data_IF_756851753112
#
_entry.id   IF_756851753112
#
_cell.length_a   1.000
_cell.length_b   1.000
_cell.length_c   1.000
_cell.angle_alpha   90.00
_cell.angle_beta   90.00
_cell.angle_gamma   90.00
#
_symmetry.space_group_name_H-M   'P 1'
#
loop_
_entity.id
_entity.type
_entity.pdbx_description
1 polymer ?
#
# COMPACT_ATOMS: atom_id res chain seq x y z
N UNK A 1 -1.02 -5.88 -49.74
CA UNK A 1 -0.23 -5.09 -51.17
C UNK A 1 -2.45 -4.36 -51.10
N UNK A 2 -1.95 -2.99 -51.65
CA UNK A 2 -2.89 -2.20 -52.48
C UNK A 2 -4.49 -2.04 -52.51
N UNK A 3 -5.45 -1.14 -52.13
CA UNK A 3 -5.14 0.24 -52.05
C UNK A 3 -6.57 1.07 -51.75
N UNK A 4 -6.69 2.45 -50.99
CA UNK A 4 -7.43 3.72 -51.38
C UNK A 4 -8.68 3.92 -51.49
N UNK A 5 -9.27 4.82 -51.10
CA UNK A 5 -8.79 5.75 -50.24
C UNK A 5 -10.38 6.93 -50.49
N UNK A 6 -10.82 7.69 -49.44
CA UNK A 6 -12.35 8.14 -49.22
C UNK A 6 -12.16 9.82 -48.75
N UNK A 7 -11.20 11.09 -49.46
CA UNK A 7 -11.76 11.82 -49.44
C UNK A 7 -11.57 13.03 -48.21
N UNK A 8 -10.85 13.63 -48.34
CA UNK A 8 -10.17 15.10 -47.58
C UNK A 8 -11.39 15.89 -48.19
N UNK A 9 -11.11 17.05 -47.45
CA UNK A 9 -11.63 18.49 -48.23
C UNK A 9 -13.35 18.98 -48.08
N UNK A 10 -13.75 19.84 -47.01
CA UNK A 10 -14.47 21.17 -47.58
C UNK A 10 -14.03 22.19 -46.52
N UNK A 11 -13.54 23.03 -47.64
CA UNK A 11 -12.86 24.28 -47.55
C UNK A 11 -14.32 25.21 -47.74
N UNK A 12 -14.81 26.23 -46.95
CA UNK A 12 -14.48 27.40 -47.08
C UNK A 12 -14.74 28.20 -47.96
N UNK A 13 -14.78 29.65 -47.95
CA UNK A 13 -15.26 30.73 -49.12
C UNK A 13 -16.67 30.54 -49.31
N UNK A 14 -17.34 31.47 -49.35
CA UNK A 14 -17.45 33.33 -49.40
C UNK A 14 -18.59 33.80 -49.01
N UNK A 15 -18.58 35.22 -48.41
CA UNK A 15 -19.07 36.15 -48.53
C UNK A 15 -18.44 37.17 -48.16
N UNK A 16 -17.83 38.89 -48.57
CA UNK A 16 -18.59 39.66 -49.47
C UNK A 16 -19.69 40.64 -49.48
N UNK A 17 -19.61 41.98 -48.79
CA UNK A 17 -19.29 43.05 -49.34
C UNK A 17 -19.54 44.57 -48.47
N UNK A 18 -18.91 45.10 -47.73
CA UNK A 18 -19.38 46.83 -48.74
C UNK A 18 -18.20 47.66 -48.24
N UNK A 19 -18.11 48.55 -49.64
CA UNK A 19 -17.19 49.35 -49.98
C UNK A 19 -17.64 50.77 -48.45
N UNK A 20 -16.19 51.35 -48.76
CA UNK A 20 -16.06 52.61 -49.12
C UNK A 20 -14.73 53.62 -48.92
N UNK A 21 -13.63 54.12 -49.65
CA UNK A 21 -12.62 54.78 -49.48
C UNK A 21 -12.81 55.98 -49.95
N UNK A 22 -11.38 56.76 -50.01
CA UNK A 22 -11.62 57.49 -48.67
C UNK A 22 -11.03 59.22 -49.05
N UNK A 23 -11.23 59.84 -47.62
CA UNK A 23 -10.48 61.55 -47.83
C UNK A 23 -9.55 61.73 -46.82
N UNK A 24 -8.06 61.98 -47.65
CA UNK A 24 -7.22 62.93 -46.42
C UNK A 24 -7.99 64.34 -46.16
N UNK A 25 -7.05 64.65 -44.70
CA UNK A 25 -6.16 65.70 -44.80
C UNK A 25 -5.55 65.78 -43.43
N UNK A 26 -4.19 66.05 -44.04
CA UNK A 26 -2.55 66.06 -43.53
C UNK A 26 -2.77 66.88 -42.24
N UNK A 27 -1.43 67.10 -41.81
CA UNK A 27 -0.69 66.45 -40.44
C UNK A 27 -1.33 67.32 -39.13
N UNK A 28 -0.57 66.67 -37.84
CA UNK A 28 -1.18 67.37 -36.79
C UNK A 28 0.24 66.37 -35.72
N UNK A 29 0.57 67.06 -35.33
CA UNK A 29 2.23 66.53 -34.71
C UNK A 29 1.68 65.61 -33.14
N UNK A 30 2.20 64.54 -33.08
CA UNK A 30 1.68 63.83 -31.65
C UNK A 30 3.03 63.22 -31.35
N UNK A 31 3.33 63.56 -30.07
CA UNK A 31 4.61 63.37 -29.51
C UNK A 31 5.26 62.56 -29.47
N UNK A 32 6.25 61.78 -29.21
CA UNK A 32 7.44 60.85 -29.00
C UNK A 32 6.86 59.77 -28.48
N UNK A 33 6.39 58.31 -28.51
CA UNK A 33 6.85 57.64 -28.10
C UNK A 33 7.10 57.43 -26.47
N UNK A 34 6.69 57.02 -25.60
CA UNK A 34 7.57 56.84 -24.22
C UNK A 34 7.74 55.39 -24.43
N UNK A 35 9.30 55.14 -24.06
CA UNK A 35 10.09 53.70 -24.10
C UNK A 35 9.67 53.33 -23.11
N UNK A 36 9.42 51.75 -23.14
CA UNK A 36 8.83 50.89 -22.11
C UNK A 36 9.82 50.66 -21.01
N UNK A 37 9.34 51.87 -20.09
CA UNK A 37 10.07 50.83 -18.62
C UNK A 37 10.03 49.15 -18.09
N UNK A 38 11.12 49.09 -18.04
CA UNK A 38 11.40 47.57 -17.75
C UNK A 38 10.42 47.52 -15.87
N UNK A 39 9.01 47.18 -16.02
CA UNK A 39 8.80 47.27 -14.55
C UNK A 39 9.56 45.67 -14.12
N UNK A 40 10.15 46.56 -13.05
CA UNK A 40 10.83 45.33 -11.84
C UNK A 40 9.66 44.61 -11.45
N UNK A 41 9.64 43.01 -11.49
CA UNK A 41 9.00 42.54 -10.63
C UNK A 41 9.43 42.23 -9.73
N UNK A 42 8.29 43.03 -8.53
CA UNK A 42 7.97 43.40 -7.53
C UNK A 42 8.93 42.21 -6.45
N UNK A 43 9.98 42.31 -6.04
CA UNK A 43 10.40 41.40 -4.85
C UNK A 43 9.44 40.46 -4.16
N UNK A 44 9.54 39.23 -4.09
CA UNK A 44 8.58 38.53 -4.11
C UNK A 44 8.79 39.02 -2.35
N UNK A 45 7.55 39.40 -1.31
CA UNK A 45 7.49 39.47 -0.38
C UNK A 45 7.10 38.33 0.31
N UNK A 46 7.85 37.73 1.20
CA UNK A 46 7.70 36.64 2.25
C UNK A 46 5.82 36.80 2.40
N UNK A 47 5.50 36.22 2.36
CA UNK A 47 3.63 35.46 2.84
C UNK A 47 4.13 35.92 4.62
N UNK A 48 3.09 36.86 4.81
CA UNK A 48 2.49 37.15 6.37
C UNK A 48 1.84 36.06 7.13
N UNK A 49 2.43 35.14 8.10
CA UNK A 49 2.34 34.09 8.79
C UNK A 49 0.62 35.26 9.25
N UNK A 50 -0.61 34.75 9.56
CA UNK A 50 -1.65 34.76 10.32
C UNK A 50 -1.28 34.81 11.40
N UNK A 51 -1.80 36.09 12.91
CA UNK A 51 -1.02 35.83 13.96
C UNK A 51 -2.08 35.09 15.08
N UNK A 52 -1.41 33.94 15.73
CA UNK A 52 -1.86 32.86 16.71
C UNK A 52 -3.10 33.43 17.38
N UNK A 53 -4.34 32.94 17.16
CA UNK A 53 -5.60 32.90 17.48
C UNK A 53 -5.60 32.16 19.11
N UNK A 54 -4.88 31.50 19.20
CA UNK A 54 -4.72 30.50 20.33
C UNK A 54 -3.39 30.52 21.10
N UNK A 55 -3.97 30.35 22.68
CA UNK A 55 -3.06 30.42 23.52
C UNK A 55 -1.60 29.84 23.38
N UNK A 56 -0.58 30.35 23.57
CA UNK A 56 0.92 29.64 22.92
C UNK A 56 1.67 29.58 24.22
N UNK A 57 1.83 28.36 24.15
CA UNK A 57 2.82 28.13 25.67
C UNK A 57 4.48 27.26 24.62
N UNK A 58 5.59 28.16 25.74
CA UNK A 58 6.91 28.30 24.88
C UNK A 58 7.68 27.93 26.06
N UNK A 59 8.51 26.76 25.67
CA UNK A 59 9.49 26.86 26.62
C UNK A 59 10.59 27.83 26.82
N UNK A 60 11.28 28.26 27.97
CA UNK A 60 12.01 29.74 28.25
C UNK A 60 12.74 30.25 27.36
N UNK A 61 13.32 28.72 26.20
CA UNK A 61 14.60 29.34 25.18
C UNK A 61 13.76 29.80 24.04
N UNK A 62 12.72 29.74 24.00
CA UNK A 62 11.68 29.82 22.59
C UNK A 62 11.04 31.47 23.24
N UNK A 63 11.30 32.23 21.86
CA UNK A 63 10.48 33.80 22.19
C UNK A 63 9.41 33.59 21.14
N UNK A 64 8.42 34.31 20.77
CA UNK A 64 7.34 33.99 19.76
C UNK A 64 7.79 34.67 18.43
N UNK A 65 8.56 35.91 18.29
CA UNK A 65 9.44 36.23 17.54
C UNK A 65 10.27 35.63 16.46
N UNK A 66 11.19 34.83 17.43
CA UNK A 66 12.02 33.68 16.44
C UNK A 66 11.01 32.71 16.50
N UNK A 67 10.27 32.08 16.78
CA UNK A 67 9.48 30.79 16.15
C UNK A 67 8.82 30.98 14.98
N UNK A 68 7.77 32.56 15.05
CA UNK A 68 7.11 32.49 13.96
C UNK A 68 8.10 33.18 12.76
N UNK A 69 9.42 33.79 12.81
CA UNK A 69 10.08 33.83 12.07
C UNK A 69 11.01 32.29 11.44
N UNK A 70 11.21 31.56 11.93
CA UNK A 70 11.96 30.66 11.76
C UNK A 70 10.82 29.37 11.16
N UNK A 71 9.74 29.34 11.42
CA UNK A 71 8.19 28.76 10.48
C UNK A 71 8.21 29.98 9.15
N UNK A 72 7.99 30.94 9.44
CA UNK A 72 8.15 31.45 8.05
C UNK A 72 8.81 31.55 7.07
N UNK A 73 10.37 31.65 7.42
CA UNK A 73 11.17 31.28 6.66
C UNK A 73 11.66 29.81 6.52
N UNK A 74 11.26 28.75 7.04
CA UNK A 74 11.35 27.23 6.36
C UNK A 74 9.73 27.29 5.37
N UNK A 75 8.62 27.52 5.87
CA UNK A 75 7.41 27.43 4.57
C UNK A 75 7.67 28.14 2.92
N UNK A 76 8.35 29.53 3.18
CA UNK A 76 8.82 30.51 2.48
C UNK A 76 9.69 29.35 1.31
N UNK A 77 11.37 28.60 2.05
CA UNK A 77 12.06 28.01 1.79
C UNK A 77 11.04 26.92 0.95
N UNK A 78 9.93 26.05 0.91
CA UNK A 78 9.24 25.17 1.18
C UNK A 78 9.06 25.07 -0.47
N UNK A 79 7.60 26.49 -0.29
CA UNK A 79 7.16 27.22 -1.42
C UNK A 79 7.59 27.37 -2.29
N UNK A 80 8.98 28.10 -2.04
CA UNK A 80 9.90 28.03 -3.44
C UNK A 80 11.36 27.49 -3.99
N UNK A 81 11.23 26.43 -2.96
CA UNK A 81 11.92 25.00 -3.16
C UNK A 81 13.95 25.89 -2.82
N UNK A 82 13.63 26.18 -2.40
CA UNK A 82 15.18 26.93 -2.09
C UNK A 82 15.89 26.02 -1.39
N UNK A 83 16.46 25.17 -1.96
CA UNK A 83 17.47 23.81 -1.33
C UNK A 83 18.31 24.12 -0.35
N UNK A 84 19.31 25.73 -1.14
CA UNK A 84 20.10 25.57 -0.07
C UNK A 84 20.15 26.55 1.73
N UNK A 85 18.46 27.11 1.53
CA UNK A 85 17.87 27.72 2.90
C UNK A 85 17.35 26.79 3.64
N UNK A 86 16.47 25.66 2.87
CA UNK A 86 16.60 24.49 3.60
C UNK A 86 17.09 23.30 3.92
N UNK A 87 18.04 23.30 3.70
CA UNK A 87 19.48 22.49 3.94
C UNK A 87 20.16 23.41 5.30
N UNK A 88 20.15 24.45 5.81
CA UNK A 88 20.66 25.16 6.64
C UNK A 88 19.38 25.20 7.86
N UNK A 89 18.32 24.98 7.26
CA UNK A 89 16.90 25.13 8.46
C UNK A 89 16.91 23.75 9.16
N UNK A 90 17.53 22.80 8.08
CA UNK A 90 16.67 21.22 8.92
C UNK A 90 17.73 20.80 9.02
N UNK A 91 17.98 20.84 10.70
CA UNK A 91 19.11 19.76 11.73
C UNK A 91 19.69 18.35 10.74
N UNK A 92 20.70 18.85 10.38
CA UNK A 92 21.41 17.78 9.51
C UNK A 92 22.69 16.72 10.02
N UNK A 93 22.45 16.79 11.90
CA UNK A 93 23.39 16.32 12.34
C UNK A 93 23.02 14.96 12.81
N UNK A 94 24.10 14.22 12.93
CA UNK A 94 24.50 12.46 12.86
C UNK A 94 23.79 12.13 14.28
N UNK A 95 24.08 13.37 15.01
CA UNK A 95 24.42 13.03 16.62
C UNK A 95 22.80 12.46 17.33
N UNK A 96 22.13 12.38 17.07
CA UNK A 96 20.69 12.26 17.28
C UNK A 96 20.38 10.52 17.26
N UNK A 97 20.38 10.30 18.54
CA UNK A 97 19.33 8.58 18.49
C UNK A 97 17.80 8.53 18.75
N UNK A 98 17.43 9.78 18.16
CA UNK A 98 16.22 10.16 18.03
C UNK A 98 15.51 10.18 17.15
N UNK A 99 14.67 9.57 16.30
CA UNK A 99 13.84 9.12 15.47
C UNK A 99 13.22 10.30 14.73
N UNK A 100 14.09 11.62 13.82
CA UNK A 100 12.94 12.44 13.23
C UNK A 100 12.43 11.99 12.04
N UNK A 101 11.38 12.50 11.78
CA UNK A 101 10.45 11.96 11.13
C UNK A 101 10.01 13.39 9.69
N UNK A 102 9.75 13.19 8.59
CA UNK A 102 9.25 13.75 7.22
C UNK A 102 8.42 12.80 6.95
N UNK A 103 6.93 13.11 7.45
CA UNK A 103 6.23 12.62 6.99
C UNK A 103 4.83 13.64 6.18
N UNK A 104 4.45 13.56 5.32
CA UNK A 104 3.53 13.75 4.39
C UNK A 104 2.64 12.90 3.20
N UNK A 105 1.14 13.02 4.45
CA UNK A 105 0.22 11.75 4.02
C UNK A 105 -0.44 12.42 3.56
N UNK A 106 -1.03 12.90 2.21
CA UNK A 106 -1.48 13.35 1.25
C UNK A 106 -3.01 13.10 1.49
N UNK A 107 -4.12 14.16 1.21
CA UNK A 107 -5.71 13.72 1.40
C UNK A 107 -6.10 13.44 -0.09
N UNK A 108 -5.61 12.47 -1.21
CA UNK A 108 -5.83 12.35 -2.33
C UNK A 108 -5.21 11.06 -2.67
N UNK A 109 -5.95 10.28 -2.46
CA UNK A 109 -5.92 8.50 -2.85
C UNK A 109 -5.59 8.29 -4.41
N UNK A 110 -5.62 8.95 -5.34
CA UNK A 110 -5.28 8.55 -6.26
C UNK A 110 -4.27 9.13 -6.45
N UNK A 111 -3.11 10.02 -5.55
CA UNK A 111 -2.14 10.50 -5.83
C UNK A 111 -1.05 10.46 -4.70
N UNK A 112 -1.23 8.95 -4.02
CA UNK A 112 -0.42 8.49 -3.53
C UNK A 112 0.99 8.69 -3.65
N UNK A 113 1.46 8.63 -4.94
CA UNK A 113 3.11 8.66 -4.91
C UNK A 113 3.57 10.09 -4.58
N UNK A 114 2.62 11.43 -4.14
CA UNK A 114 2.91 12.67 -4.18
C UNK A 114 2.88 12.74 -2.24
N UNK A 115 3.22 11.06 -1.75
CA UNK A 115 3.12 11.31 -0.05
C UNK A 115 4.64 11.09 0.28
N UNK A 116 4.92 10.85 1.20
CA UNK A 116 6.04 11.01 1.65
C UNK A 116 6.35 9.87 3.20
N UNK A 117 7.44 9.60 3.14
CA UNK A 117 7.42 9.11 4.81
C UNK A 117 9.46 8.71 4.78
N UNK A 118 10.11 9.68 5.46
CA UNK A 118 11.63 9.43 5.30
C UNK A 118 11.81 9.75 7.36
N UNK A 119 13.02 8.86 7.47
CA UNK A 119 13.56 9.10 8.75
C UNK A 119 15.03 10.27 8.64
N UNK A 120 15.02 10.69 7.52
CA UNK A 120 16.14 11.13 7.03
C UNK A 120 15.99 12.42 6.16
N UNK A 121 16.40 13.86 6.77
CA UNK A 121 16.40 15.08 6.42
C UNK A 121 15.95 14.87 4.44
N UNK A 122 17.65 14.19 3.81
CA UNK A 122 18.07 14.47 2.91
C UNK A 122 16.84 14.08 1.89
N UNK A 123 15.93 12.99 1.90
CA UNK A 123 14.65 12.48 1.57
C UNK A 123 13.44 13.35 1.73
N UNK A 124 13.57 14.35 2.48
CA UNK A 124 12.43 15.39 2.54
C UNK A 124 13.02 16.18 1.43
N UNK A 125 13.91 16.85 1.28
CA UNK A 125 14.70 17.63 0.52
C UNK A 125 14.80 17.38 -1.15
N UNK A 126 14.76 16.19 -1.26
CA UNK A 126 14.30 15.47 -2.57
C UNK A 126 12.91 15.54 -2.70
N UNK A 127 12.15 15.22 -1.67
CA UNK A 127 10.68 15.49 -2.04
C UNK A 127 10.39 16.91 -2.45
N UNK A 128 11.09 17.50 -2.06
CA UNK A 128 10.85 19.00 -2.02
C UNK A 128 11.17 19.51 -3.31
N UNK A 129 12.14 18.94 -3.91
CA UNK A 129 13.04 19.61 -5.14
C UNK A 129 11.44 18.16 -6.31
N UNK A 130 11.49 17.61 -6.07
CA UNK A 130 10.38 17.16 -7.09
C UNK A 130 9.39 17.59 -6.71
N UNK A 131 8.74 18.08 -6.08
CA UNK A 131 7.52 18.95 -6.08
C UNK A 131 7.47 19.97 -6.50
N UNK A 132 8.92 20.61 -6.54
CA UNK A 132 9.13 21.68 -7.02
C UNK A 132 8.27 21.80 -8.88
N UNK A 133 8.61 20.99 -9.47
CA UNK A 133 8.42 21.10 -10.67
C UNK A 133 6.81 20.83 -10.58
N UNK A 134 5.93 20.72 -10.26
CA UNK A 134 4.42 21.33 -9.72
C UNK A 134 4.17 22.35 -9.38
N UNK A 135 5.23 23.14 -8.96
CA UNK A 135 4.81 24.77 -8.18
C UNK A 135 4.29 24.41 -6.96
N UNK A 136 4.61 23.52 -6.31
CA UNK A 136 4.09 22.70 -4.88
C UNK A 136 4.14 24.03 -3.76
N UNK A 137 2.93 24.87 -3.45
CA UNK A 137 3.05 25.43 -2.22
C UNK A 137 2.45 25.29 -0.79
N UNK A 138 2.67 25.73 -0.14
CA UNK A 138 2.44 25.66 1.73
C UNK A 138 2.04 26.74 2.16
N UNK A 139 0.42 27.26 2.86
CA UNK A 139 0.44 28.35 3.44
C UNK A 139 -0.42 28.41 4.47
N UNK A 140 0.05 28.61 5.76
CA UNK A 140 -0.46 28.82 7.03
C UNK A 140 -2.04 29.53 6.96
N UNK A 141 -3.18 28.61 7.15
CA UNK A 141 -4.55 29.35 7.04
C UNK A 141 -4.35 29.72 8.82
N UNK A 142 -4.29 28.84 10.03
CA UNK A 142 -4.30 28.90 11.27
C UNK A 142 -3.30 28.46 12.05
N UNK A 143 -2.98 28.85 12.81
CA UNK A 143 -2.45 27.95 14.28
C UNK A 143 -3.24 27.50 14.90
N UNK A 144 -2.91 26.27 15.33
CA UNK A 144 -3.97 25.46 15.99
C UNK A 144 -3.69 25.01 17.03
N UNK A 145 -1.78 24.82 16.89
CA UNK A 145 -1.75 24.69 19.08
C UNK A 145 -0.07 25.03 18.87
N UNK A 146 0.38 25.32 20.19
CA UNK A 146 1.88 25.42 20.56
C UNK A 146 1.75 24.44 22.02
N UNK A 147 2.89 23.53 21.78
CA UNK A 147 3.44 22.95 22.63
C UNK A 147 5.10 22.46 22.92
N UNK A 148 4.96 22.46 24.20
CA UNK A 148 6.83 22.65 24.38
C UNK A 148 7.00 20.96 24.68
N UNK A 149 7.68 21.13 23.76
CA UNK A 149 8.35 19.06 24.08
C UNK A 149 9.50 19.10 24.69
N UNK A 150 10.29 19.81 24.79
CA UNK A 150 12.08 19.98 25.62
C UNK A 150 12.02 21.64 26.55
N UNK A 151 12.71 21.85 27.03
CA UNK A 151 13.24 23.02 27.43
C UNK A 151 13.81 23.54 26.31
N UNK A 152 13.91 23.19 24.58
CA UNK A 152 14.32 24.79 23.95
C UNK A 152 13.93 24.07 22.56
N UNK A 153 12.59 22.88 22.74
CA UNK A 153 12.06 22.96 21.70
C UNK A 153 10.19 22.91 21.57
N UNK A 154 9.91 23.41 20.46
CA UNK A 154 8.45 23.71 20.61
C UNK A 154 7.54 22.84 19.01
N UNK A 155 6.84 22.26 19.24
CA UNK A 155 6.22 21.72 18.16
C UNK A 155 4.88 22.82 17.67
N UNK A 156 4.56 23.06 16.62
CA UNK A 156 3.80 23.88 16.43
C UNK A 156 2.82 23.24 15.32
N UNK A 157 1.30 23.05 15.44
CA UNK A 157 0.19 22.80 15.32
C UNK A 157 -0.20 23.52 14.18
N UNK A 158 -0.67 23.60 13.00
CA UNK A 158 -1.18 24.41 12.03
C UNK A 158 -1.97 23.40 10.97
N UNK A 159 -3.06 24.20 10.64
CA UNK A 159 -3.48 24.14 9.36
C UNK A 159 -2.91 24.96 8.32
N UNK A 160 -2.39 24.27 7.20
CA UNK A 160 -2.22 24.74 5.99
C UNK A 160 -3.11 24.54 4.61
N UNK A 161 -2.78 25.29 3.82
CA UNK A 161 -3.71 24.78 2.61
C UNK A 161 -2.31 24.46 1.77
N UNK A 162 -2.27 23.39 0.97
CA UNK A 162 -1.25 22.73 -0.37
C UNK A 162 -1.50 23.19 -1.51
N UNK A 163 -1.07 23.54 -2.28
CA UNK A 163 -1.45 24.17 -3.51
C UNK A 163 -0.37 23.60 -4.51
N UNK A 164 -0.78 22.62 -5.88
CA UNK A 164 0.21 22.70 -6.82
C UNK A 164 -0.13 22.53 -7.76
N UNK A 165 -0.14 22.65 -9.11
CA UNK A 165 -0.41 22.93 -10.61
C UNK A 165 -1.27 21.36 -10.72
N UNK A 166 -0.82 20.19 -10.19
CA UNK A 166 -1.34 18.34 -10.94
C UNK A 166 -2.38 18.51 -9.26
N UNK A 167 -2.54 19.63 -8.50
CA UNK A 167 -3.61 19.12 -7.31
C UNK A 167 -4.81 20.23 -7.49
N UNK A 168 -5.43 20.29 -6.64
CA UNK A 168 -6.98 21.04 -6.28
C UNK A 168 -6.32 21.36 -4.62
N UNK A 169 -6.28 22.87 -4.48
CA UNK A 169 -5.97 23.27 -3.56
C UNK A 169 -6.57 22.64 -1.96
N UNK A 170 -6.04 21.84 -1.40
CA UNK A 170 -6.69 21.54 0.02
C UNK A 170 -6.07 21.82 1.29
N UNK A 171 -7.24 22.03 2.30
CA UNK A 171 -6.54 21.69 3.41
C UNK A 171 -5.74 20.74 4.31
N UNK A 172 -4.62 20.92 4.83
CA UNK A 172 -4.04 19.52 5.91
C UNK A 172 -4.13 20.46 7.01
N UNK A 173 -3.43 19.39 8.07
CA UNK A 173 -2.39 19.91 9.36
C UNK A 173 -1.19 19.43 9.31
N UNK A 174 -0.21 20.14 9.46
CA UNK A 174 1.50 19.79 10.29
C UNK A 174 1.27 19.95 11.77
N UNK A 175 2.50 19.62 12.22
CA UNK A 175 2.72 19.27 13.04
C UNK A 175 4.77 19.84 12.80
N UNK A 176 4.68 20.80 13.03
CA UNK A 176 6.61 21.14 12.83
C UNK A 176 7.38 21.33 14.06
N UNK A 177 8.25 20.39 14.37
CA UNK A 177 9.28 20.53 15.71
C UNK A 177 10.65 21.38 15.67
N UNK A 178 10.93 22.53 16.31
CA UNK A 178 11.44 23.62 16.21
C UNK A 178 12.13 23.16 17.01
N UNK A 179 13.36 23.47 16.48
CA UNK A 179 15.07 23.80 17.67
C UNK A 179 14.95 25.53 18.22
N UNK A 180 14.52 25.89 19.07
CA UNK A 180 14.34 27.68 19.26
C UNK A 180 15.64 28.09 19.79
N UNK A 181 16.88 27.68 19.95
CA UNK A 181 18.13 27.92 20.08
C UNK A 181 19.18 27.96 19.07
N UNK A 182 18.84 27.07 17.74
CA UNK A 182 19.57 26.45 16.61
C UNK A 182 18.81 27.40 15.57
N UNK A 183 17.15 27.46 15.53
CA UNK A 183 16.65 28.50 14.77
C UNK A 183 15.91 26.80 13.52
N UNK A 184 16.03 25.89 13.74
CA UNK A 184 16.19 24.86 13.11
C UNK A 184 15.12 23.85 12.97
N UNK A 185 14.50 23.34 11.94
CA UNK A 185 13.28 22.30 11.62
C UNK A 185 14.13 20.60 12.44
N UNK A 186 13.12 19.97 13.22
CA UNK A 186 13.72 18.68 13.44
C UNK A 186 12.87 17.89 12.98
N UNK A 187 11.26 18.05 12.78
CA UNK A 187 10.54 16.99 12.38
C UNK A 187 9.38 17.87 11.55
N UNK A 188 8.98 17.30 10.74
CA UNK A 188 7.87 17.56 10.06
C UNK A 188 6.87 16.22 9.77
N UNK A 189 5.46 16.87 10.39
CA UNK A 189 4.12 15.65 10.33
C UNK A 189 3.71 16.52 9.05
N UNK A 190 2.84 16.10 8.36
CA UNK A 190 1.72 16.73 7.43
C UNK A 190 0.96 15.06 6.91
N UNK A 191 -0.55 15.89 7.56
CA UNK A 191 -1.37 14.59 7.54
C UNK A 191 -3.03 15.74 6.66
N UNK A 192 -3.98 15.13 6.50
CA UNK A 192 -5.52 15.07 6.20
C UNK A 192 -5.78 14.78 7.61
N UNK A 193 -6.71 16.12 8.14
CA UNK A 193 -7.67 16.14 9.20
C UNK A 193 -9.38 16.68 9.12
N UNK A 194 -9.92 15.91 9.42
CA UNK A 194 -11.11 15.98 9.14
C UNK A 194 -11.89 16.16 10.96
N UNK A 195 -12.98 16.71 10.72
CA UNK A 195 -13.85 16.77 12.42
C UNK A 195 -12.97 16.80 13.50
N UNK A 196 -13.81 18.32 14.54
CA UNK A 196 -13.18 18.55 15.34
C UNK A 196 -11.94 19.02 16.39
N UNK A 197 -11.32 17.80 16.00
CA UNK A 197 -10.21 17.62 17.35
C UNK A 197 -8.74 17.67 16.15
N UNK A 198 -7.33 18.12 16.79
CA UNK A 198 -6.36 18.24 16.82
C UNK A 198 -5.27 17.10 17.21
N UNK A 199 -5.22 15.78 16.53
CA UNK A 199 -4.09 15.24 18.19
C UNK A 199 -2.93 16.03 18.21
N UNK A 200 -2.62 15.39 19.40
CA UNK A 200 -2.00 15.48 20.53
C UNK A 200 -0.32 15.29 20.11
N UNK A 201 -0.50 13.91 19.16
CA UNK A 201 0.38 13.46 19.05
C UNK A 201 0.89 13.03 17.49
N UNK A 202 1.95 12.98 17.07
CA UNK A 202 2.22 13.19 15.65
C UNK A 202 2.06 11.79 15.42
N UNK A 203 1.95 10.39 15.53
CA UNK A 203 1.68 9.06 15.12
C UNK A 203 0.00 9.17 14.85
N UNK A 204 -0.62 9.96 15.84
CA UNK A 204 -2.36 10.22 15.79
C UNK A 204 -2.62 10.71 14.45
N UNK A 205 -2.08 11.77 14.27
CA UNK A 205 -1.84 12.63 13.03
C UNK A 205 -2.12 11.65 11.63
N UNK A 206 -0.68 10.92 11.79
CA UNK A 206 -0.09 9.86 10.61
C UNK A 206 -2.14 8.53 10.28
N UNK A 207 -2.21 7.86 11.94
CA UNK A 207 -3.29 7.21 11.83
C UNK A 207 -4.50 8.18 11.11
N UNK A 208 -4.63 9.15 11.52
CA UNK A 208 -6.07 10.04 10.70
C UNK A 208 -5.93 9.91 9.48
N UNK A 209 -4.57 10.53 8.90
CA UNK A 209 -4.75 10.54 7.46
C UNK A 209 -4.44 9.80 6.61
N UNK A 210 -4.36 8.29 7.18
CA UNK A 210 -4.22 7.12 6.34
C UNK A 210 -5.33 6.74 6.40
N UNK A 211 -6.64 6.60 7.43
CA UNK A 211 -7.33 6.32 7.84
C UNK A 211 -8.77 6.93 6.92
N UNK A 212 -8.27 8.11 6.24
CA UNK A 212 -9.31 8.70 5.32
C UNK A 212 -9.45 8.62 4.09
N UNK A 213 -8.63 7.77 3.87
CA UNK A 213 -8.11 6.65 2.48
C UNK A 213 -9.40 6.05 2.26
N UNK A 214 -10.20 5.99 1.05
CA UNK A 214 -11.33 5.10 0.68
C UNK A 214 -10.86 3.85 1.23
N UNK A 215 -11.52 2.97 1.16
CA UNK A 215 -12.04 1.08 1.09
C UNK A 215 -12.02 0.76 -0.30
N UNK A 216 -11.46 -0.07 -0.60
CA UNK A 216 -11.51 -0.15 -2.25
C UNK A 216 -11.77 -1.51 -2.01
N UNK A 217 -12.75 -1.68 -3.24
CA UNK A 217 -13.34 -2.96 -3.14
C UNK A 217 -12.47 -4.22 -4.04
N UNK A 218 -13.13 -5.52 -3.93
CA UNK A 218 -13.00 -6.54 -5.05
C UNK A 218 -13.23 -5.60 -6.27
N UNK A 219 -12.54 -5.55 -7.48
CA UNK A 219 -12.93 -5.45 -8.73
C UNK A 219 -13.36 -6.56 -9.86
N UNK A 220 -14.88 -7.09 -10.41
CA UNK A 220 -14.79 -8.17 -10.78
C UNK A 220 -14.94 -9.24 -11.37
N UNK A 221 -15.24 -9.91 -10.42
CA UNK A 221 -15.06 -11.82 -9.94
C UNK A 221 -16.07 -11.84 -8.91
N UNK A 222 -17.10 -13.17 -8.98
CA UNK A 222 -18.24 -13.71 -8.52
C UNK A 222 -17.45 -14.56 -7.44
N UNK A 223 -16.26 -14.78 -7.47
CA UNK A 223 -15.60 -15.46 -6.89
C UNK A 223 -14.70 -14.88 -5.80
N UNK A 224 -13.65 -14.90 -4.60
CA UNK A 224 -12.86 -14.35 -4.12
C UNK A 224 -11.44 -14.65 -5.10
N UNK A 225 -11.24 -13.67 -5.30
CA UNK A 225 -9.47 -13.49 -6.22
C UNK A 225 -8.70 -14.10 -5.21
N UNK A 226 -7.72 -14.78 -5.52
CA UNK A 226 -6.63 -15.75 -4.98
C UNK A 226 -4.94 -14.62 -4.90
N UNK A 227 -4.71 -14.56 -3.98
CA UNK A 227 -3.53 -13.74 -4.32
C UNK A 227 -2.47 -14.88 -5.16
N UNK A 228 -2.14 -14.18 -6.23
CA UNK A 228 -1.09 -14.81 -7.11
C UNK A 228 -0.01 -15.33 -6.85
N UNK A 229 0.68 -15.14 -5.35
CA UNK A 229 1.83 -15.06 -5.12
C UNK A 229 1.62 -15.68 -3.42
N UNK A 230 2.71 -16.88 -2.78
CA UNK A 230 2.71 -17.01 -1.70
C UNK A 230 3.83 -17.38 -1.20
N UNK A 231 4.62 -16.73 -0.27
CA UNK A 231 5.97 -17.09 0.55
C UNK A 231 5.66 -17.93 1.47
N UNK A 232 6.22 -18.96 1.95
CA UNK A 232 6.41 -20.07 2.61
C UNK A 232 4.56 -20.18 3.13
N UNK A 233 3.90 -19.73 4.49
CA UNK A 233 2.87 -20.26 5.11
C UNK A 233 1.89 -18.47 4.61
N UNK A 234 2.85 -17.56 4.04
CA UNK A 234 2.25 -16.33 3.64
C UNK A 234 1.72 -15.43 2.02
N UNK A 235 1.25 -14.84 2.36
CA UNK A 235 0.29 -14.12 1.30
C UNK A 235 -0.01 -12.70 0.84
N UNK A 236 0.92 -12.34 -0.43
CA UNK A 236 0.89 -11.10 -0.83
C UNK A 236 1.86 -10.53 -1.31
N UNK A 237 1.56 -9.83 -2.27
CA UNK A 237 2.58 -8.70 -3.36
C UNK A 237 3.46 -7.62 -2.92
N UNK A 238 3.51 -7.04 -1.78
CA UNK A 238 3.55 -5.87 -1.07
C UNK A 238 4.49 -5.99 0.15
N UNK A 239 4.60 -4.77 0.90
CA UNK A 239 5.24 -4.73 2.00
C UNK A 239 4.44 -5.45 3.34
N UNK A 240 3.18 -5.97 3.14
CA UNK A 240 2.58 -6.43 3.95
C UNK A 240 1.98 -8.06 3.38
N UNK A 241 2.29 -8.41 4.51
CA UNK A 241 1.93 -10.46 4.18
C UNK A 241 0.70 -10.75 5.18
N UNK A 242 -0.03 -11.48 4.90
CA UNK A 242 -0.92 -12.27 5.16
C UNK A 242 -0.40 -14.18 5.48
N UNK A 243 -0.11 -14.25 6.81
CA UNK A 243 0.26 -15.61 7.87
C UNK A 243 -0.97 -17.04 7.46
N UNK A 244 -1.95 -16.99 6.34
CA UNK A 244 -2.81 -17.83 5.99
C UNK A 244 -2.62 -19.15 5.32
N UNK A 245 -1.83 -19.09 4.33
CA UNK A 245 -1.53 -20.03 3.38
C UNK A 245 -1.79 -19.84 2.22
N UNK A 246 -1.26 -20.41 0.75
CA UNK A 246 -0.57 -19.98 0.03
C UNK A 246 -2.24 -19.55 -0.90
N UNK A 247 -3.36 -20.28 -0.98
CA UNK A 247 -4.40 -19.73 -1.33
C UNK A 247 -5.50 -19.27 -1.18
N UNK A 248 -4.96 -18.25 0.18
CA UNK A 248 -5.76 -17.35 1.06
C UNK A 248 -7.06 -17.57 1.48
N UNK A 249 -6.80 -19.04 1.75
CA UNK A 249 -8.50 -19.52 2.56
C UNK A 249 -7.96 -20.50 4.33
N UNK A 250 -9.15 -19.42 4.89
CA UNK A 250 -9.04 -20.28 5.93
C UNK A 250 -10.60 -21.00 6.31
N UNK A 251 -10.45 -22.04 6.61
CA UNK A 251 -11.47 -22.85 7.17
C UNK A 251 -11.79 -23.16 8.69
N UNK A 252 -13.08 -22.16 8.90
CA UNK A 252 -13.73 -22.80 9.97
C UNK A 252 -13.97 -23.40 10.51
N UNK A 253 -14.27 -24.63 10.14
CA UNK A 253 -15.10 -25.95 10.87
C UNK A 253 -15.86 -25.59 11.49
N UNK A 254 -15.77 -26.45 12.76
CA UNK A 254 -17.23 -26.42 14.04
C UNK A 254 -17.20 -25.11 14.52
N UNK A 255 -16.24 -23.92 14.18
CA UNK A 255 -16.91 -22.54 14.49
C UNK A 255 -17.77 -22.25 14.11
N UNK A 256 -18.95 -22.45 14.60
CA UNK A 256 -20.36 -21.70 14.33
C UNK A 256 -19.90 -20.46 14.32
N UNK A 257 -20.62 -19.70 13.46
CA UNK A 257 -20.48 -18.27 13.65
C UNK A 257 -21.56 -18.11 14.05
N UNK A 258 -21.52 -18.04 15.56
CA UNK A 258 -22.84 -18.01 16.46
C UNK A 258 -22.10 -16.70 17.13
N UNK A 259 -21.48 -15.66 16.85
CA UNK A 259 -21.14 -14.55 17.69
C UNK A 259 -19.28 -14.00 16.43
N UNK A 260 -18.89 -13.08 16.84
CA UNK A 260 -17.97 -12.43 16.28
C UNK A 260 -17.24 -13.15 16.50
N UNK A 261 -16.62 -13.95 15.89
CA UNK A 261 -15.50 -14.67 15.74
C UNK A 261 -14.27 -14.15 15.39
N UNK A 262 -13.09 -13.73 16.15
CA UNK A 262 -11.81 -13.41 15.51
C UNK A 262 -10.88 -14.73 15.16
N UNK A 263 -10.69 -14.22 13.75
CA UNK A 263 -9.59 -14.81 13.11
C UNK A 263 -8.24 -14.32 13.67
N UNK A 264 -7.04 -15.13 14.44
CA UNK A 264 -6.24 -14.48 14.91
C UNK A 264 -5.14 -15.02 13.73
N UNK A 265 -4.60 -13.54 12.90
CA UNK A 265 -3.76 -13.81 11.72
C UNK A 265 -2.28 -13.80 12.19
N UNK A 266 -1.42 -14.16 11.52
CA UNK A 266 -0.30 -13.25 11.90
C UNK A 266 0.28 -12.17 10.77
N UNK A 267 0.12 -10.96 10.97
CA UNK A 267 0.60 -10.10 9.89
C UNK A 267 1.82 -9.99 9.99
N UNK A 268 2.77 -9.78 8.59
CA UNK A 268 4.35 -9.68 8.50
C UNK A 268 4.13 -8.52 8.16
N UNK A 269 5.26 -7.37 8.46
CA UNK A 269 5.36 -6.15 7.81
C UNK A 269 6.80 -6.16 7.62
N UNK A 270 7.21 -6.37 6.10
CA UNK A 270 8.77 -6.47 5.48
C UNK A 270 9.47 -5.32 6.15
N UNK A 271 10.71 -6.16 6.04
CA UNK A 271 11.69 -5.11 7.11
C UNK A 271 12.25 -3.71 6.13
N UNK A 272 11.94 -4.03 4.97
CA UNK A 272 12.04 -2.35 3.74
C UNK A 272 10.78 -2.01 4.47
N UNK A 273 10.15 -2.00 4.62
CA UNK A 273 8.85 -0.73 5.41
C UNK A 273 9.36 -0.01 6.41
N UNK A 274 9.74 0.92 6.64
CA UNK A 274 9.76 1.94 7.85
C UNK A 274 8.50 2.75 7.95
N UNK A 275 7.60 3.20 7.32
CA UNK A 275 6.74 3.90 7.04
C UNK A 275 5.45 3.03 8.34
N UNK A 276 4.68 4.10 8.59
CA UNK A 276 3.56 3.26 9.41
C UNK A 276 2.53 2.74 8.72
N UNK A 277 2.13 1.61 8.89
CA UNK A 277 0.99 1.55 7.83
C UNK A 277 -0.55 0.91 8.73
N UNK A 278 -1.45 1.57 8.03
CA UNK A 278 -2.44 1.00 8.70
C UNK A 278 -3.38 -0.03 7.52
N UNK A 279 -3.79 -0.77 8.99
CA UNK A 279 -4.68 -1.72 8.57
C UNK A 279 -6.03 -1.78 8.63
N UNK A 280 -6.10 -2.29 7.36
CA UNK A 280 -8.22 -2.39 7.45
C UNK A 280 -8.21 -3.46 6.88
N UNK A 281 -9.65 -4.10 7.92
CA UNK A 281 -10.42 -5.47 7.26
C UNK A 281 -11.91 -4.92 7.11
N UNK A 282 -12.28 -6.05 5.93
CA UNK A 282 -13.61 -5.67 5.72
C UNK A 282 -14.13 -6.78 4.82
N UNK A 283 -15.45 -7.22 4.81
CA UNK A 283 -15.63 -8.23 3.99
C UNK A 283 -16.19 -7.20 3.03
N UNK A 284 -15.90 -7.69 1.49
CA UNK A 284 -15.66 -7.28 0.17
C UNK A 284 -17.03 -7.18 0.15
N UNK A 285 -18.43 -7.40 0.60
CA UNK A 285 -19.95 -7.27 0.08
C UNK A 285 -20.08 -6.19 1.11
N UNK A 286 -19.39 -5.32 1.90
CA UNK A 286 -19.72 -4.55 2.90
C UNK A 286 -18.91 -2.73 2.37
N UNK A 287 -18.53 -2.75 1.05
CA UNK A 287 -18.29 -2.01 0.59
C UNK A 287 -18.96 -0.74 0.65
N UNK A 288 -20.34 -0.65 0.12
CA UNK A 288 -21.56 0.14 1.04
C UNK A 288 -21.53 1.25 2.17
N UNK A 289 -20.95 0.36 3.00
CA UNK A 289 -20.48 1.54 4.53
C UNK A 289 -19.28 1.98 4.58
N UNK A 290 -19.40 3.17 4.60
CA UNK A 290 -18.23 4.35 5.42
C UNK A 290 -18.16 3.30 6.80
N UNK A 291 -16.60 3.35 6.86
CA UNK A 291 -16.47 2.31 8.34
C UNK A 291 -17.11 3.38 9.50
N UNK A 292 -17.93 2.71 10.61
CA UNK A 292 -18.57 3.07 11.63
C UNK A 292 -17.29 3.43 12.20
N UNK A 293 -17.36 4.65 13.09
CA UNK A 293 -16.30 4.41 14.64
C UNK A 293 -17.15 3.68 15.21
N UNK A 294 -16.11 2.65 15.46
CA UNK A 294 -16.19 1.82 16.48
C UNK A 294 -15.28 0.41 15.93
N UNK A 295 -14.11 0.96 16.66
CA UNK A 295 -12.91 -0.35 16.73
C UNK A 295 -13.65 -1.83 16.92
N UNK A 296 -13.09 -2.94 15.64
CA UNK A 296 -11.66 -3.85 15.81
C UNK A 296 -10.98 -4.00 14.69
N UNK A 297 -11.83 -3.07 13.65
CA UNK A 297 -11.34 -3.28 12.43
C UNK A 297 -10.01 -2.63 11.28
N UNK A 298 -9.18 -1.90 12.21
CA UNK A 298 -8.37 -0.92 12.04
C UNK A 298 -7.36 -0.82 13.30
N UNK A 299 -5.94 -1.31 12.47
CA UNK A 299 -4.77 -1.58 13.33
C UNK A 299 -3.64 -0.40 12.91
N UNK A 300 -3.10 0.39 13.59
CA UNK A 300 -2.00 1.39 13.54
C UNK A 300 -0.90 0.52 13.67
N UNK A 301 0.57 0.73 12.76
CA UNK A 301 1.76 -0.16 13.05
C UNK A 301 2.32 1.33 12.88
N UNK A 302 2.76 1.15 14.01
CA UNK A 302 3.65 1.94 14.34
C UNK A 302 5.19 2.29 13.60
N UNK A 303 5.83 3.55 12.86
CA UNK A 303 7.40 3.35 12.00
C UNK A 303 8.30 2.48 12.79
N UNK A 304 9.02 1.33 12.60
CA UNK A 304 10.24 0.58 12.95
C UNK A 304 11.65 0.32 11.88
N UNK A 305 12.35 0.56 12.68
CA UNK A 305 13.68 0.62 11.82
C UNK A 305 14.45 -0.67 11.53
N UNK A 306 14.34 -1.57 11.85
CA UNK A 306 14.99 -2.45 12.43
C UNK A 306 14.81 -3.92 12.51
N UNK A 307 13.63 -4.64 12.26
CA UNK A 307 13.39 -5.54 12.00
C UNK A 307 11.87 -6.25 11.27
N UNK A 308 11.98 -7.11 10.59
CA UNK A 308 10.48 -7.42 9.81
C UNK A 308 9.37 -7.45 11.80
N UNK A 309 8.43 -6.96 11.55
CA UNK A 309 7.12 -6.70 11.99
C UNK A 309 6.28 -7.66 11.91
N UNK A 310 6.25 -8.63 12.89
CA UNK A 310 5.06 -9.65 12.78
C UNK A 310 4.58 -9.15 14.04
N UNK A 311 3.09 -8.59 13.73
CA UNK A 311 1.87 -8.39 14.73
C UNK A 311 1.05 -9.63 14.38
N UNK A 312 0.23 -9.92 15.18
CA UNK A 312 -1.05 -10.92 15.32
C UNK A 312 -2.37 -9.81 15.36
N UNK A 313 -2.97 -10.45 14.27
CA UNK A 313 -4.46 -9.40 13.81
C UNK A 313 -5.50 -10.36 14.74
N UNK A 314 -6.46 -9.57 15.50
CA UNK A 314 -7.29 -10.60 15.54
C UNK A 314 -9.05 -9.73 14.69
N UNK A 315 -8.76 -10.71 13.25
CA UNK A 315 -9.69 -10.26 12.26
C UNK A 315 -10.80 -10.33 12.81
N UNK A 316 -12.00 -9.87 12.33
CA UNK A 316 -13.57 -9.65 12.86
C UNK A 316 -13.90 -10.92 12.02
N UNK A 317 -14.54 -12.36 11.92
CA UNK A 317 -15.16 -12.57 10.96
C UNK A 317 -16.72 -13.18 11.27
N UNK A 318 -17.69 -12.76 11.10
CA UNK A 318 -18.74 -12.40 10.81
C UNK A 318 -19.54 -13.62 9.72
N UNK A 319 -19.25 -14.00 8.51
CA UNK A 319 -19.87 -15.00 8.29
C UNK A 319 -18.59 -15.37 7.63
N UNK A 320 -19.03 -17.09 6.55
CA UNK A 320 -18.19 -17.17 5.39
C UNK A 320 -18.11 -15.92 4.02
N UNK A 321 -17.40 -16.16 3.41
CA UNK A 321 -16.82 -15.41 2.64
C UNK A 321 -15.70 -14.45 1.94
N UNK A 322 -15.68 -13.47 1.09
CA UNK A 322 -14.46 -13.19 1.09
C UNK A 322 -14.20 -11.41 2.14
N UNK A 323 -13.29 -11.61 2.12
CA UNK A 323 -12.50 -10.76 3.47
C UNK A 323 -11.32 -9.72 2.30
N UNK A 324 -11.26 -8.66 2.84
CA UNK A 324 -10.18 -7.87 2.42
C UNK A 324 -9.63 -7.52 3.69
N UNK A 325 -8.06 -7.51 3.59
CA UNK A 325 -7.44 -6.51 4.44
C UNK A 325 -6.54 -5.72 3.45
N UNK A 326 -7.51 -4.17 3.63
CA UNK A 326 -6.35 -3.38 2.87
C UNK A 326 -5.34 -2.67 3.59
N UNK A 327 -3.86 -2.81 3.11
CA UNK A 327 -2.82 -2.30 3.91
C UNK A 327 -2.98 -0.87 3.18
N UNK A 328 -2.52 0.23 3.88
CA UNK A 328 -2.31 1.57 3.73
C UNK A 328 -0.88 2.32 4.10
N UNK A 329 0.40 2.64 3.23
CA UNK A 329 1.57 3.05 3.61
C UNK A 329 1.60 4.71 3.05
N UNK A 330 2.15 5.07 3.29
CA UNK A 330 2.45 6.41 2.95
C UNK A 330 2.34 6.97 1.31
N UNK A 331 3.11 6.27 0.70
CA UNK A 331 3.01 6.08 -0.57
C UNK A 331 2.46 5.32 -1.39
N UNK A 332 1.63 4.10 -0.57
CA UNK A 332 1.20 2.96 -1.32
C UNK A 332 0.30 2.42 -0.87
N UNK A 333 -0.64 1.74 -1.52
CA UNK A 333 -2.19 0.78 -0.68
C UNK A 333 -1.91 -0.41 -1.45
N UNK A 334 -1.90 -1.60 -0.93
CA UNK A 334 -2.41 -2.85 -1.22
C UNK A 334 -3.80 -3.50 -0.66
N UNK A 335 -3.99 -4.63 -1.02
CA UNK A 335 -5.44 -5.42 -0.64
C UNK A 335 -4.80 -7.09 -0.36
N UNK A 336 -4.91 -7.18 0.46
CA UNK A 336 -4.71 -8.91 0.68
C UNK A 336 -6.32 -9.55 0.59
N UNK A 337 -6.54 -9.92 0.11
CA UNK A 337 -8.06 -10.94 -0.18
C UNK A 337 -7.79 -12.09 0.46
N UNK A 338 -8.31 -12.58 1.21
CA UNK A 338 -8.38 -13.93 1.74
C UNK A 338 -10.44 -14.41 1.69
N UNK A 339 -10.66 -15.76 1.81
CA UNK A 339 -11.71 -16.72 1.83
C UNK A 339 -11.55 -16.95 3.28
N UNK A 340 -13.05 -16.85 4.04
CA UNK A 340 -13.27 -17.80 4.53
C UNK A 340 -14.33 -18.53 4.62
N UNK A 341 -14.23 -20.00 4.45
CA UNK A 341 -14.99 -21.51 3.94
C UNK A 341 -15.57 -21.73 5.53
N UNK A 342 -16.71 -22.42 5.34
CA UNK A 342 -17.68 -22.94 6.45
C UNK A 342 -17.16 -24.22 6.70
N UNK A 343 -16.59 -25.04 6.12
CA UNK A 343 -15.88 -26.45 5.86
C UNK A 343 -14.92 -26.96 6.82
N UNK A 344 -15.20 -27.60 7.02
CA UNK A 344 -13.58 -28.09 8.04
C UNK A 344 -12.44 -28.98 7.26
N UNK A 345 -11.15 -29.04 7.47
CA UNK A 345 -10.28 -29.65 6.13
C UNK A 345 -10.80 -30.73 6.03
N UNK A 346 -10.81 -31.69 7.35
CA UNK A 346 -10.78 -33.53 7.15
C UNK A 346 -12.46 -33.09 6.43
N UNK A 347 -13.55 -32.56 6.29
CA UNK A 347 -14.42 -33.01 5.53
C UNK A 347 -14.12 -32.91 4.32
N UNK A 348 -13.32 -31.48 3.59
CA UNK A 348 -13.01 -31.57 2.25
C UNK A 348 -11.84 -32.59 1.69
N UNK A 349 -10.98 -32.51 2.60
CA UNK A 349 -9.28 -33.32 2.06
C UNK A 349 -9.58 -34.77 2.94
N UNK A 350 -10.65 -35.54 3.81
CA UNK A 350 -10.81 -36.23 4.38
C UNK A 350 -9.17 -37.57 4.63
N UNK A 351 -8.31 -37.52 3.17
CA UNK A 351 -7.46 -38.73 2.95
C UNK A 351 -6.22 -37.66 3.54
N UNK A 352 -6.47 -36.85 3.86
CA UNK A 352 -5.21 -36.17 4.57
C UNK A 352 -5.64 -35.54 6.17
N UNK A 353 -6.28 -35.87 6.60
CA UNK A 353 -6.85 -36.11 8.20
C UNK A 353 -6.03 -37.25 8.91
N UNK A 354 -5.14 -36.69 9.83
CA UNK A 354 -4.56 -37.30 10.90
C UNK A 354 -3.57 -38.28 9.84
N UNK A 355 -3.01 -37.48 8.92
CA UNK A 355 -1.33 -38.27 8.44
C UNK A 355 -0.72 -37.67 8.83
N UNK A 356 0.50 -38.33 8.76
CA UNK A 356 1.72 -37.07 8.87
C UNK A 356 2.78 -37.03 7.59
N UNK A 357 2.50 -35.83 7.26
CA UNK A 357 2.69 -35.95 5.96
C UNK A 357 4.73 -35.83 5.57
N UNK A 358 5.28 -36.15 4.21
CA UNK A 358 6.22 -36.18 4.20
C UNK A 358 7.27 -34.66 4.76
N UNK A 359 8.34 -34.64 4.85
CA UNK A 359 9.42 -33.03 5.06
C UNK A 359 8.22 -32.17 6.17
N UNK A 360 7.29 -32.77 7.09
CA UNK A 360 6.70 -32.27 7.79
C UNK A 360 5.74 -30.99 7.66
N UNK A 361 5.34 -31.22 6.16
CA UNK A 361 4.01 -30.73 5.74
C UNK A 361 2.75 -30.89 6.71
N UNK A 362 1.93 -29.73 6.90
CA UNK A 362 1.09 -29.18 7.39
C UNK A 362 0.13 -29.04 6.31
N UNK A 363 -1.48 -29.32 6.56
CA UNK A 363 -2.52 -28.89 5.62
C UNK A 363 -2.56 -27.75 6.11
N UNK A 364 -2.55 -26.50 5.47
CA UNK A 364 -3.08 -25.05 6.37
C UNK A 364 -4.37 -24.45 5.95
N UNK A 365 -4.74 -25.11 4.95
CA UNK A 365 -6.56 -25.21 4.31
C UNK A 365 -6.78 -25.61 2.98
N UNK A 366 -8.61 -25.83 2.75
CA UNK A 366 -8.96 -26.46 1.76
C UNK A 366 -9.75 -25.75 1.22
N UNK A 367 -10.25 -25.70 -0.32
CA UNK A 367 -11.30 -25.34 -0.40
C UNK A 367 -12.17 -25.92 -1.73
N UNK A 368 -13.09 -26.33 -2.05
CA UNK A 368 -13.87 -26.49 -3.34
C UNK A 368 -12.81 -25.72 -4.63
N UNK A 369 -12.87 -26.45 -5.42
CA UNK A 369 -12.71 -25.59 -6.96
C UNK A 369 -13.31 -26.30 -7.87
N UNK A 370 -14.64 -26.56 -7.56
CA UNK A 370 -16.17 -27.03 -8.60
C UNK A 370 -16.60 -28.02 -7.46
N UNK A 371 -17.18 -28.90 -8.45
CA UNK A 371 -18.44 -29.90 -7.31
C UNK A 371 -17.92 -30.81 -6.99
N UNK A 372 -16.56 -31.21 -8.03
CA UNK A 372 -15.52 -32.70 -7.94
C UNK A 372 -14.61 -32.22 -7.09
N UNK A 373 -13.47 -31.10 -7.05
CA UNK A 373 -12.69 -30.99 -7.09
C UNK A 373 -12.11 -30.20 -6.09
N UNK A 374 -11.57 -30.90 -4.68
CA UNK A 374 -10.84 -29.78 -3.93
C UNK A 374 -9.55 -29.61 -3.86
N UNK A 375 -8.93 -27.77 -3.62
CA UNK A 375 -7.88 -27.43 -3.38
C UNK A 375 -7.08 -27.79 -2.48
N UNK A 376 -6.12 -27.93 -1.71
CA UNK A 376 -5.59 -28.14 -0.28
C UNK A 376 -3.80 -27.28 -0.37
N UNK A 377 -3.46 -26.65 0.31
CA UNK A 377 -2.80 -25.42 0.59
C UNK A 377 -2.30 -26.53 1.41
N UNK A 378 -0.78 -26.94 1.35
CA UNK A 378 0.53 -27.51 2.37
C UNK A 378 1.40 -26.31 2.48
N UNK A 379 2.22 -26.69 3.67
CA UNK A 379 3.44 -26.02 4.01
C UNK A 379 3.92 -26.65 5.25
N UNK A 380 5.73 -26.71 4.48
CA UNK A 380 6.68 -27.13 5.86
C UNK A 380 7.79 -26.15 5.78
N UNK A 381 8.32 -26.81 6.73
CA UNK A 381 9.58 -25.61 6.74
C UNK A 381 10.62 -25.02 5.76
N UNK A 382 10.42 -25.50 4.82
CA UNK A 382 11.40 -25.44 3.55
C UNK A 382 10.25 -25.48 2.65
N UNK A 383 9.26 -26.04 2.33
CA UNK A 383 8.90 -26.12 1.08
C UNK A 383 7.01 -25.78 1.01
N UNK A 384 6.48 -25.24 0.04
CA UNK A 384 5.18 -24.92 -0.24
C UNK A 384 4.47 -25.57 -1.36
N UNK A 385 3.31 -26.12 -1.17
CA UNK A 385 2.52 -26.96 -2.00
C UNK A 385 1.22 -26.51 -2.23
N UNK A 386 0.74 -26.81 -3.39
CA UNK A 386 -0.93 -26.52 -3.77
C UNK A 386 -1.24 -27.74 -4.08
N UNK A 387 -1.87 -28.93 -3.68
CA UNK A 387 -2.86 -29.84 -4.16
C UNK A 387 -4.23 -29.65 -4.71
N UNK A 388 -4.60 -30.38 -5.38
CA UNK A 388 -5.87 -30.62 -6.46
C UNK A 388 -6.34 -31.81 -6.17
N UNK A 389 -6.93 -32.34 -5.64
CA UNK A 389 -7.82 -33.73 -5.41
C UNK A 389 -9.34 -33.30 -5.64
N UNK A 390 -9.36 -34.29 -7.37
CA UNK A 390 -10.60 -33.86 -8.05
C UNK A 390 -10.88 -35.91 -7.84
N UNK A 391 -12.61 -35.82 -8.04
CA UNK A 391 -12.68 -36.85 -8.96
C UNK A 391 -12.51 -37.51 -10.12
N UNK A 392 -12.17 -38.60 -10.27
CA UNK A 392 -11.48 -38.85 -12.07
C UNK A 392 -10.68 -39.51 -11.97
N UNK A 393 -11.31 -41.15 -12.13
CA UNK A 393 -10.58 -42.08 -12.59
C UNK A 393 -10.21 -43.08 -13.59
N UNK A 394 -8.70 -43.48 -13.87
CA UNK A 394 -7.93 -43.96 -15.01
C UNK A 394 -8.05 -43.02 -16.12
N UNK A 395 -7.90 -41.82 -16.37
CA UNK A 395 -6.39 -41.44 -17.07
C UNK A 395 -5.01 -41.84 -16.62
N UNK A 396 -4.70 -41.45 -18.13
CA UNK A 396 -3.08 -41.70 -17.94
C UNK A 396 -2.53 -40.25 -17.50
N UNK A 397 -2.20 -40.01 -16.55
CA UNK A 397 -1.50 -39.26 -15.52
C UNK A 397 -0.54 -38.73 -16.77
N UNK A 398 -0.69 -37.15 -17.42
CA UNK A 398 0.13 -36.54 -17.76
C UNK A 398 0.27 -35.38 -17.89
N UNK A 399 1.26 -34.39 -17.86
CA UNK A 399 2.20 -32.88 -17.41
C UNK A 399 2.65 -32.46 -18.71
N UNK A 400 2.99 -33.12 -19.71
CA UNK A 400 3.46 -32.65 -20.58
C UNK A 400 4.97 -33.50 -21.53
N UNK A 401 5.81 -33.11 -22.38
CA UNK A 401 6.86 -34.16 -22.64
C UNK A 401 7.72 -34.37 -21.92
N UNK A 402 8.06 -32.84 -21.27
CA UNK A 402 9.14 -33.49 -19.91
C UNK A 402 8.76 -33.83 -18.63
N UNK A 403 7.84 -34.99 -18.80
CA UNK A 403 7.31 -35.90 -17.26
C UNK A 403 8.40 -37.12 -17.27
N UNK A 404 8.50 -37.12 -15.98
CA UNK A 404 9.23 -38.68 -15.79
C UNK A 404 7.65 -39.89 -14.76
N UNK A 405 8.08 -40.83 -15.57
CA UNK A 405 6.54 -41.41 -15.06
C UNK A 405 7.29 -42.80 -14.66
N UNK A 406 6.95 -43.25 -13.41
CA UNK A 406 7.28 -44.32 -12.17
C UNK A 406 6.08 -44.88 -11.96
N UNK A 407 6.20 -46.34 -12.26
CA UNK A 407 5.37 -47.31 -11.79
C UNK A 407 6.01 -48.23 -10.97
N UNK A 408 6.04 -47.66 -9.85
CA UNK A 408 6.84 -48.22 -7.86
C UNK A 408 5.67 -49.19 -7.76
N UNK A 409 4.25 -48.34 -7.75
CA UNK A 409 3.24 -49.46 -7.10
C UNK A 409 2.37 -50.49 -7.84
N UNK A 410 2.46 -51.75 -7.59
CA UNK A 410 1.68 -52.44 -9.14
C UNK A 410 0.39 -52.22 -9.69
N UNK A 411 -0.43 -50.75 -8.87
CA UNK A 411 -1.21 -50.51 -9.49
C UNK A 411 -1.30 -49.15 -10.07
N UNK A 412 -0.65 -47.99 -9.51
CA UNK A 412 -0.33 -46.78 -9.93
C UNK A 412 0.88 -46.22 -10.74
N UNK A 413 0.43 -45.24 -11.81
CA UNK A 413 1.35 -44.84 -12.27
C UNK A 413 1.44 -42.99 -11.31
N UNK A 414 2.45 -42.77 -11.36
CA UNK A 414 3.46 -41.79 -10.45
C UNK A 414 4.22 -40.84 -12.06
N UNK A 415 3.58 -39.36 -12.55
CA UNK A 415 4.14 -38.98 -13.33
C UNK A 415 4.27 -37.69 -12.33
N UNK A 416 5.71 -36.74 -13.00
CA UNK A 416 6.10 -35.73 -12.76
C UNK A 416 6.76 -35.29 -13.65
N UNK A 417 6.82 -33.68 -13.38
CA UNK A 417 7.91 -32.83 -13.98
C UNK A 417 9.06 -32.13 -13.19
N UNK A 418 10.46 -31.97 -14.05
CA UNK A 418 11.48 -31.85 -12.54
C UNK A 418 11.46 -30.35 -12.70
N UNK A 419 11.55 -29.53 -11.17
CA UNK A 419 12.45 -28.56 -11.47
C UNK A 419 13.31 -27.79 -12.53
N UNK A 420 13.43 -26.99 -13.29
CA UNK A 420 14.83 -26.71 -14.48
C UNK A 420 15.77 -26.22 -13.65
N UNK A 421 16.12 -25.80 -12.62
CA UNK A 421 17.49 -25.32 -12.04
C UNK A 421 18.26 -27.17 -10.81
N UNK A 422 16.95 -27.46 -10.57
CA UNK A 422 17.28 -28.10 -9.50
C UNK A 422 17.16 -29.82 -9.59
N UNK A 423 15.72 -30.22 -9.98
CA UNK A 423 15.50 -31.60 -11.01
C UNK A 423 14.55 -32.11 -9.97
N UNK A 424 14.26 -31.94 -8.82
CA UNK A 424 13.70 -32.09 -8.36
C UNK A 424 12.02 -31.82 -8.72
N UNK A 425 11.32 -32.66 -8.08
CA UNK A 425 9.83 -32.96 -8.84
C UNK A 425 9.14 -31.49 -8.50
N UNK A 426 8.84 -31.11 -9.30
CA UNK A 426 7.97 -29.59 -9.26
C UNK A 426 6.30 -29.85 -9.47
N UNK A 427 5.80 -30.47 -10.23
CA UNK A 427 4.29 -30.99 -10.35
C UNK A 427 4.32 -32.15 -10.62
N UNK A 428 3.65 -32.87 -10.10
CA UNK A 428 2.88 -34.43 -10.42
C UNK A 428 1.97 -34.81 -10.07
N UNK A 429 1.28 -35.54 -10.87
CA UNK A 429 0.00 -36.29 -11.08
C UNK A 429 -0.22 -37.90 -10.67
N UNK A 430 -0.87 -38.51 -10.08
CA UNK A 430 -1.42 -39.59 -10.20
C UNK A 430 -2.33 -39.83 -9.75
N UNK A 431 -3.08 -41.47 -9.98
CA UNK A 431 -4.78 -41.56 -9.67
C UNK A 431 -4.61 -42.84 -8.37
N UNK A 432 -5.43 -42.62 -7.40
CA UNK A 432 -5.84 -43.92 -6.78
C UNK A 432 -6.81 -44.93 -6.99
N UNK A 433 -7.44 -44.78 -8.21
CA UNK A 433 -8.26 -45.59 -8.70
C UNK A 433 -9.77 -44.85 -8.56
N UNK A 434 -10.02 -43.40 -7.34
CA UNK A 434 -11.57 -42.99 -7.51
C UNK A 434 -10.54 -41.55 -7.68
N UNK A 435 -9.75 -40.91 -6.95
CA UNK A 435 -9.40 -39.61 -7.12
C UNK A 435 -7.95 -39.20 -8.09
N UNK A 436 -7.91 -38.45 -8.48
CA UNK A 436 -6.80 -37.63 -9.34
C UNK A 436 -6.26 -37.06 -8.29
N UNK A 437 -4.91 -36.70 -8.13
CA UNK A 437 -4.53 -35.74 -7.59
C UNK A 437 -3.56 -35.10 -8.60
N UNK A 438 -3.24 -33.64 -8.41
CA UNK A 438 -2.22 -32.70 -8.89
C UNK A 438 -1.77 -32.10 -8.08
N UNK A 439 -0.50 -32.09 -7.95
CA UNK A 439 0.72 -31.51 -6.71
C UNK A 439 1.51 -30.63 -7.44
N UNK A 440 1.56 -29.30 -7.07
CA UNK A 440 2.43 -28.16 -7.47
C UNK A 440 2.83 -27.84 -6.33
N UNK A 441 4.62 -27.14 -6.91
CA UNK A 441 4.97 -26.89 -5.15
C UNK A 441 5.15 -25.43 -6.05
N UNK A 442 5.03 -24.04 -4.90
CA UNK A 442 5.07 -23.26 -4.86
C UNK A 442 6.18 -22.10 -4.68
N UNK A 443 7.06 -22.98 -3.44
CA UNK A 443 7.95 -22.11 -3.30
C UNK A 443 8.63 -23.59 -2.60
N UNK A 444 9.87 -23.52 -2.86
CA UNK A 444 10.97 -24.73 -2.12
C UNK A 444 12.96 -24.50 -2.57
N UNK A 445 13.35 -25.12 -1.27
CA UNK A 445 14.47 -24.78 -1.36
C UNK A 445 15.33 -26.25 -1.74
N UNK A 446 16.87 -26.23 -2.72
CA UNK A 446 17.24 -27.00 -3.13
C UNK A 446 16.95 -27.86 -2.50
N UNK A 447 17.17 -28.57 -1.64
CA UNK A 447 16.85 -30.09 -0.66
C UNK A 447 15.23 -30.09 -0.09
N UNK A 448 14.57 -29.38 -0.25
CA UNK A 448 13.53 -29.33 0.75
C UNK A 448 12.71 -30.67 -0.35
N UNK A 449 13.09 -30.79 -0.76
CA UNK A 449 12.27 -32.32 -1.81
C UNK A 449 12.54 -33.10 -2.87
N UNK A 450 12.47 -34.38 -2.71
CA UNK A 450 12.70 -35.46 -3.95
C UNK A 450 11.95 -36.40 -4.32
N UNK A 451 12.11 -37.11 -5.10
CA UNK A 451 11.14 -38.13 -5.99
C UNK A 451 10.66 -39.13 -5.35
N UNK A 452 11.45 -39.37 -3.99
CA UNK A 452 11.46 -40.19 -2.58
C UNK A 452 10.46 -39.62 -1.85
N UNK A 453 10.42 -38.24 -1.42
CA UNK A 453 9.19 -37.97 -0.52
C UNK A 453 8.29 -37.63 -0.97
N UNK A 454 7.82 -37.57 -2.56
CA UNK A 454 6.44 -37.57 -3.06
C UNK A 454 5.97 -39.32 -3.65
N UNK A 455 7.19 -40.06 -4.13
CA UNK A 455 6.71 -41.31 -3.61
C UNK A 455 5.62 -41.89 -2.28
N UNK A 456 6.38 -41.32 -1.40
CA UNK A 456 6.43 -41.52 -0.09
C UNK A 456 4.88 -40.86 0.13
N UNK A 457 4.40 -39.57 -0.36
CA UNK A 457 3.23 -39.01 0.33
C UNK A 457 2.32 -39.45 -1.01
N UNK A 458 2.28 -39.80 -1.83
CA UNK A 458 1.84 -40.68 -3.19
C UNK A 458 1.33 -41.99 -2.65
N UNK A 459 1.97 -42.80 -1.91
CA UNK A 459 1.31 -44.17 -1.08
C UNK A 459 0.53 -43.91 0.34
N UNK A 460 1.12 -43.01 0.97
CA UNK A 460 0.12 -42.86 1.85
C UNK A 460 -1.20 -42.16 1.82
N UNK A 461 -1.34 -41.34 0.39
CA UNK A 461 -2.96 -40.84 0.27
C UNK A 461 -3.53 -42.46 -0.46
N UNK A 462 -2.76 -43.17 -1.02
CA UNK A 462 -3.62 -44.54 -1.33
C UNK A 462 -3.68 -45.72 -0.40
N UNK A 463 -2.87 -45.68 0.52
CA UNK A 463 -3.20 -46.65 2.00
C UNK A 463 -4.31 -45.83 2.59
N UNK A 464 -5.06 -44.85 2.24
CA UNK A 464 -5.91 -44.38 3.43
C UNK A 464 -7.64 -44.16 2.00
N UNK A 465 -7.12 -45.26 1.41
CA UNK A 465 -8.89 -45.59 0.52
C UNK A 465 -9.59 -46.56 1.63
#
# INVERSE_FOLDING_TARGET
>A
MARFLGCLLVMLIVTTSCRQAPTTPAPSIAPSSPIPTVSAEPSPTIPVLPTPSVPVDLPPSCSMASTMESLQTFLWAVSRTDLPLLRQLILTSETTTMRRWFAVIPREPDRLATGLFAERPEAFLDWVEQRALQRERWSILEFLRFQPEETDRVRVTAALLREADDLLAKPMVTMIELDCQRGTVVSVIVGAIGGQDVPERAEDLLASALSQRPLRGIEGSPNCPRSPWAFGTAVGEGPVYLEIGPDAVVNLGNLIARGQTGLRVSTIVDASERGPVLLRSFRATDLSLLPSAGEHSAWFIEPDAATPRRIVLDLPVDAPGCYVLQADGPTWQTQLVFEVVPETIEFLAPTLAGVTLPVQLQVLSAVRDGPESVRVSLAGPTLVVRMQISLGGLGTPYLGPTTHCTRELESIELCWTPHPVWGWPQTAVWDDGIRRYQLAILAGERDAWSERDLLHLATLLIDKR
#
